data_IF_343113507061
#
_entry.id   IF_343113507061
#
_cell.length_a   1.000
_cell.length_b   1.000
_cell.length_c   1.000
_cell.angle_alpha   90.00
_cell.angle_beta   90.00
_cell.angle_gamma   90.00
#
_symmetry.space_group_name_H-M   'P 1'
#
loop_
_entity.id
_entity.type
_entity.pdbx_description
1 polymer ?
#
# COMPACT_ATOMS: atom_id res chain seq x y z
N UNK A 1 -21.71 -0.75 -29.43
CA UNK A 1 -20.76 0.18 -29.28
C UNK A 1 -20.05 0.53 -30.35
N UNK A 2 -19.78 1.31 -31.23
CA UNK A 2 -19.18 1.62 -32.21
C UNK A 2 -17.75 2.31 -31.90
N UNK A 3 -16.53 2.21 -32.18
CA UNK A 3 -15.19 2.44 -31.24
C UNK A 3 -15.33 4.13 -31.86
N UNK A 4 -14.83 4.93 -30.68
CA UNK A 4 -15.05 6.04 -30.49
C UNK A 4 -13.63 6.99 -31.74
N UNK A 5 -14.22 7.82 -32.68
CA UNK A 5 -13.36 8.22 -33.75
C UNK A 5 -12.05 8.85 -32.74
N UNK A 6 -11.08 8.97 -33.33
CA UNK A 6 -10.06 9.57 -32.66
C UNK A 6 -9.81 11.26 -32.90
N UNK A 7 -10.69 11.71 -33.48
CA UNK A 7 -10.51 12.88 -33.75
C UNK A 7 -12.22 13.87 -32.98
N UNK A 8 -12.97 12.85 -32.63
CA UNK A 8 -14.32 13.61 -31.48
C UNK A 8 -13.21 14.21 -30.14
N UNK A 9 -13.66 15.16 -29.64
CA UNK A 9 -13.51 15.86 -28.52
C UNK A 9 -13.89 15.25 -27.11
N UNK A 10 -15.51 15.05 -27.51
CA UNK A 10 -16.13 14.38 -27.04
C UNK A 10 -16.04 12.72 -26.65
N UNK A 11 -14.95 12.19 -26.67
CA UNK A 11 -14.76 11.15 -26.03
C UNK A 11 -13.25 11.45 -25.61
N UNK A 12 -12.92 12.62 -25.33
CA UNK A 12 -11.58 12.18 -24.48
C UNK A 12 -11.87 12.44 -22.71
N UNK A 13 -10.61 12.04 -21.90
CA UNK A 13 -11.30 12.12 -20.73
C UNK A 13 -11.51 13.53 -19.76
N UNK A 14 -12.49 13.73 -19.69
CA UNK A 14 -12.91 14.76 -18.74
C UNK A 14 -12.09 14.88 -17.83
N UNK A 15 -11.22 15.88 -17.38
CA UNK A 15 -9.89 16.12 -16.64
C UNK A 15 -10.90 17.10 -15.41
N UNK A 16 -11.68 16.25 -14.36
CA UNK A 16 -12.19 17.29 -13.47
C UNK A 16 -11.31 18.26 -12.36
N UNK A 17 -10.78 19.61 -12.77
CA UNK A 17 -9.89 20.04 -11.83
C UNK A 17 -10.01 20.09 -10.47
N UNK A 18 -11.12 20.31 -10.24
CA UNK A 18 -12.23 19.80 -9.43
C UNK A 18 -11.60 18.59 -8.57
N UNK A 19 -11.37 17.73 -8.99
CA UNK A 19 -10.72 16.35 -8.19
C UNK A 19 -8.64 16.58 -8.23
N UNK A 20 -8.39 17.78 -8.45
CA UNK A 20 -7.00 18.00 -8.59
C UNK A 20 -6.10 17.73 -7.01
N UNK A 21 -5.39 16.76 -6.70
CA UNK A 21 -4.74 17.04 -5.26
C UNK A 21 -3.95 17.95 -4.82
N UNK A 22 -4.36 18.67 -3.58
CA UNK A 22 -3.60 19.98 -3.46
C UNK A 22 -2.06 20.04 -2.72
N UNK A 23 -1.48 18.40 -3.19
CA UNK A 23 -0.67 18.04 -3.30
C UNK A 23 -0.34 16.70 -4.16
N UNK A 24 1.11 16.74 -4.98
CA UNK A 24 1.41 15.48 -5.23
C UNK A 24 1.46 14.25 -4.54
N UNK A 25 0.30 13.67 -4.54
CA UNK A 25 0.57 11.90 -3.92
C UNK A 25 -0.60 11.41 -4.50
N UNK A 26 0.51 10.69 -5.33
CA UNK A 26 0.08 10.08 -6.79
C UNK A 26 -0.15 8.19 -5.98
N UNK A 27 -0.68 7.14 -6.57
CA UNK A 27 -0.44 5.87 -6.52
C UNK A 27 -0.22 5.77 -4.99
N UNK A 28 -1.71 6.02 -3.87
CA UNK A 28 -1.52 5.37 -2.92
C UNK A 28 -1.42 3.93 -2.74
N UNK A 29 -1.19 3.10 -1.97
CA UNK A 29 -1.30 1.86 -1.65
C UNK A 29 -3.11 1.35 -1.13
N UNK A 30 -3.12 0.18 -1.43
CA UNK A 30 -4.85 -0.08 -1.60
C UNK A 30 -5.22 -1.25 -0.72
N UNK A 31 -4.71 -1.88 -0.03
CA UNK A 31 -4.92 -3.10 0.73
C UNK A 31 -6.71 -3.59 1.28
N UNK A 32 -7.48 -4.89 0.46
CA UNK A 32 -8.73 -5.23 0.97
C UNK A 32 -8.67 -5.51 2.49
N UNK A 33 -9.62 -5.01 3.37
CA UNK A 33 -9.05 -5.84 5.03
C UNK A 33 -10.84 -6.95 4.21
N UNK A 34 -11.05 -7.76 6.00
CA UNK A 34 -11.87 -8.53 5.93
C UNK A 34 -13.27 -7.83 5.46
N UNK A 35 -14.00 -9.14 5.13
CA UNK A 35 -15.42 -8.63 4.23
C UNK A 35 -15.52 -7.55 3.05
N UNK A 36 -14.33 -7.79 2.39
CA UNK A 36 -14.64 -6.50 0.99
C UNK A 36 -14.89 -5.07 1.10
N UNK A 37 -15.33 -4.38 2.63
CA UNK A 37 -16.22 -3.88 2.83
C UNK A 37 -15.12 -2.62 3.40
N UNK A 38 -14.27 -3.02 3.99
CA UNK A 38 -13.08 -2.51 4.78
C UNK A 38 -11.96 -2.25 3.61
N UNK A 39 -10.83 -1.00 3.58
CA UNK A 39 -9.72 -0.53 2.82
C UNK A 39 -8.80 -0.34 4.15
N UNK A 40 -7.77 -0.95 4.21
CA UNK A 40 -6.01 -0.02 4.70
C UNK A 40 -6.12 0.50 3.45
N UNK A 41 -5.65 2.07 3.32
CA UNK A 41 -5.32 2.54 2.45
C UNK A 41 -4.16 3.32 3.02
N UNK A 42 -2.73 3.61 2.30
CA UNK A 42 -1.80 4.01 2.77
C UNK A 42 -0.94 5.21 1.98
N UNK A 43 -0.90 6.15 2.14
CA UNK A 43 -0.75 7.39 1.19
C UNK A 43 0.44 8.25 1.80
N UNK A 44 1.79 8.46 1.21
CA UNK A 44 2.87 9.59 1.88
C UNK A 44 3.34 8.90 3.11
N UNK A 45 2.70 9.04 3.87
CA UNK A 45 3.33 8.66 5.43
C UNK A 45 2.37 8.28 6.33
N UNK A 46 0.85 8.37 5.62
CA UNK A 46 0.07 8.12 6.55
C UNK A 46 -1.00 6.65 5.87
N UNK A 47 -1.61 6.51 6.94
CA UNK A 47 -2.75 5.23 6.94
C UNK A 47 -4.13 5.85 7.06
N UNK A 48 -5.20 5.33 6.83
CA UNK A 48 -6.49 5.40 6.88
C UNK A 48 -7.28 4.09 6.90
N UNK A 49 -8.40 3.69 7.74
CA UNK A 49 -9.59 2.57 7.69
C UNK A 49 -10.33 3.38 7.14
N UNK A 50 -10.74 2.83 5.94
CA UNK A 50 -11.72 3.62 4.90
C UNK A 50 -13.20 2.66 4.85
N UNK A 51 -14.33 2.90 5.35
CA UNK A 51 -15.41 1.83 4.80
C UNK A 51 -16.20 2.23 3.72
N UNK A 52 -16.17 1.08 2.50
CA UNK A 52 -16.71 1.39 1.28
C UNK A 52 -18.67 1.28 1.15
N UNK A 53 -18.84 0.82 3.30
CA UNK A 53 -20.50 0.94 2.81
C UNK A 53 -20.80 2.15 3.30
N UNK A 54 -20.02 3.09 4.51
CA UNK A 54 -19.80 4.52 4.83
C UNK A 54 -19.48 5.52 3.55
N UNK A 55 -18.97 4.75 2.95
CA UNK A 55 -17.69 5.87 2.22
C UNK A 55 -16.87 6.91 3.10
N UNK A 56 -16.78 6.61 4.10
CA UNK A 56 -15.91 7.43 5.02
C UNK A 56 -14.83 6.75 5.43
N UNK A 57 -14.19 7.51 6.92
CA UNK A 57 -13.20 7.25 7.31
C UNK A 57 -13.04 7.04 8.77
N UNK A 58 -13.34 5.55 9.38
CA UNK A 58 -13.45 5.15 10.49
C UNK A 58 -12.04 5.26 11.55
N UNK A 59 -10.77 5.48 10.91
CA UNK A 59 -10.19 6.00 11.83
C UNK A 59 -8.50 6.09 10.72
N UNK A 60 -8.13 7.24 11.81
CA UNK A 60 -6.48 7.57 10.97
C UNK A 60 -5.43 6.23 11.88
N UNK A 61 -4.70 5.88 11.55
CA UNK A 61 -3.29 4.72 11.61
C UNK A 61 -2.21 6.05 12.28
N UNK A 62 -1.16 5.74 13.28
CA UNK A 62 0.06 6.65 13.76
C UNK A 62 0.68 6.71 12.03
N UNK A 63 1.39 8.02 12.01
CA UNK A 63 2.26 8.31 10.94
C UNK A 63 3.21 6.94 10.90
N UNK A 64 3.63 6.53 9.75
CA UNK A 64 5.02 6.12 9.10
C UNK A 64 6.11 6.99 9.40
N UNK A 65 6.51 6.53 10.53
CA UNK A 65 7.95 7.67 10.91
C UNK A 65 8.92 7.44 9.73
N UNK A 66 9.67 8.56 9.25
CA UNK A 66 10.42 8.66 7.70
C UNK A 66 9.90 9.26 6.68
N UNK A 67 10.37 9.54 5.78
CA UNK A 67 10.19 9.77 4.29
C UNK A 67 9.17 9.00 3.46
N UNK A 68 8.49 9.87 3.25
CA UNK A 68 7.40 8.97 2.41
C UNK A 68 7.65 7.93 1.41
N UNK A 69 6.30 7.16 1.43
CA UNK A 69 7.00 5.56 0.56
C UNK A 69 5.95 5.76 -0.46
N UNK A 70 5.10 6.20 -0.79
CA UNK A 70 4.33 6.43 -2.05
C UNK A 70 4.72 7.51 -3.20
N UNK A 71 4.21 7.45 -4.39
CA UNK A 71 4.88 8.63 -5.58
C UNK A 71 5.25 10.07 -4.50
N UNK A 72 6.43 10.67 -4.78
CA UNK A 72 7.51 10.21 -6.03
C UNK A 72 8.63 9.32 -5.16
N UNK A 73 8.51 8.90 -4.33
CA UNK A 73 10.01 8.14 -3.25
C UNK A 73 9.56 6.38 -3.85
N UNK A 74 8.14 6.05 -4.35
CA UNK A 74 8.40 4.75 -5.08
C UNK A 74 8.66 3.62 -4.55
N UNK A 75 8.24 3.59 -2.82
CA UNK A 75 8.12 2.50 -1.98
C UNK A 75 6.91 1.28 -2.06
N UNK A 76 7.26 0.43 -1.87
CA UNK A 76 6.25 -1.32 -2.29
C UNK A 76 5.39 -1.21 -0.67
N UNK A 77 3.77 -1.91 -1.01
CA UNK A 77 3.47 -2.44 0.09
C UNK A 77 2.88 -3.76 -0.01
N UNK A 78 2.41 -4.32 0.45
CA UNK A 78 1.61 -5.73 0.71
C UNK A 78 0.54 -6.03 1.71
N UNK A 79 -0.22 -6.70 1.41
CA UNK A 79 -0.79 -8.02 2.66
C UNK A 79 0.00 -9.34 3.00
N UNK A 80 0.65 -9.45 3.70
CA UNK A 80 1.10 -10.04 4.09
C UNK A 80 0.12 -11.33 4.61
N UNK A 81 0.27 -12.73 3.99
CA UNK A 81 -0.46 -13.99 4.10
C UNK A 81 -1.43 -14.04 5.49
N UNK A 82 -2.46 -14.49 5.64
CA UNK A 82 -3.87 -14.43 6.43
C UNK A 82 -3.52 -16.12 6.78
N UNK A 83 -2.86 -15.93 7.85
CA UNK A 83 -2.97 -17.45 8.55
C UNK A 83 -4.11 -18.02 9.52
N UNK A 84 -4.60 -19.35 9.65
CA UNK A 84 -5.25 -19.48 10.71
C UNK A 84 -4.83 -19.73 12.12
N UNK A 85 -3.52 -19.71 11.92
CA UNK A 85 -3.01 -19.59 13.75
C UNK A 85 -3.44 -18.53 14.19
N UNK A 86 -3.46 -17.36 13.58
CA UNK A 86 -3.42 -16.14 13.94
C UNK A 86 -5.26 -15.92 13.84
N UNK A 87 -5.82 -16.41 13.46
CA UNK A 87 -7.32 -15.61 13.22
C UNK A 87 -7.43 -15.30 12.06
N UNK A 88 -6.79 -15.31 11.00
CA UNK A 88 -7.16 -14.54 9.47
C UNK A 88 -6.55 -13.19 10.07
N UNK A 89 -5.96 -12.68 11.35
CA UNK A 89 -5.25 -11.48 11.52
C UNK A 89 -4.37 -10.61 10.35
N UNK A 90 -5.09 -9.79 9.51
CA UNK A 90 -4.14 -8.94 8.49
C UNK A 90 -3.82 -8.82 9.48
N UNK A 91 -1.75 -7.98 8.17
CA UNK A 91 -0.68 -7.40 8.66
C UNK A 91 -0.45 -6.83 7.37
N UNK A 92 -0.51 -5.81 6.91
CA UNK A 92 -0.04 -4.95 5.92
C UNK A 92 1.43 -4.68 6.30
N UNK A 93 2.79 -4.70 5.21
CA UNK A 93 4.12 -4.45 4.62
C UNK A 93 4.29 -3.58 3.82
N UNK A 94 4.86 -2.54 4.03
CA UNK A 94 5.30 -1.16 3.67
C UNK A 94 7.05 -0.97 3.34
N UNK A 95 7.48 -1.41 1.98
CA UNK A 95 9.18 -1.18 2.49
C UNK A 95 9.15 -0.39 1.50
N UNK A 96 10.84 0.23 1.70
CA UNK A 96 11.70 0.73 0.60
C UNK A 96 11.37 2.32 0.16
N UNK A 97 11.25 2.46 -1.57
CA UNK A 97 11.41 3.64 -1.59
C UNK A 97 13.03 4.81 -1.75
N UNK A 98 12.90 5.59 -1.68
CA UNK A 98 14.03 6.80 -1.86
C UNK A 98 14.11 7.09 -0.34
N UNK A 99 15.17 7.87 -0.39
CA UNK A 99 15.35 8.32 1.35
C UNK A 99 14.56 10.09 0.58
N UNK A 100 14.79 10.62 -0.47
CA UNK A 100 14.69 12.10 -0.86
C UNK A 100 13.93 12.13 -2.46
N UNK A 101 13.41 13.02 -2.84
CA UNK A 101 13.14 13.30 -4.49
C UNK A 101 14.22 14.09 -5.15
N UNK A 102 14.78 13.06 -5.48
CA UNK A 102 16.07 13.18 -6.19
C UNK A 102 16.95 11.77 -7.11
N UNK A 103 17.40 12.00 -7.75
CA UNK A 103 17.83 11.65 -8.88
C UNK A 103 19.13 10.46 -8.08
N UNK A 104 20.05 11.46 -7.04
CA UNK A 104 20.75 10.90 -6.29
C UNK A 104 20.56 10.31 -4.95
N UNK A 105 19.22 9.94 -4.68
CA UNK A 105 18.41 9.18 -3.68
C UNK A 105 18.93 7.80 -3.44
N UNK A 106 19.25 7.32 -2.05
CA UNK A 106 20.00 6.06 -1.93
C UNK A 106 18.25 5.45 -1.80
N UNK A 107 18.35 4.27 -2.30
CA UNK A 107 16.97 3.46 -2.02
C UNK A 107 16.96 2.93 -0.34
N UNK A 108 15.94 2.73 0.44
CA UNK A 108 15.68 2.66 1.71
C UNK A 108 15.61 1.01 2.44
N UNK A 109 15.96 0.54 3.11
CA UNK A 109 16.16 -0.74 3.49
C UNK A 109 15.12 -0.86 4.76
N UNK A 110 14.67 0.28 5.23
CA UNK A 110 13.41 0.34 5.71
C UNK A 110 11.94 -0.44 5.68
N UNK A 111 11.48 -1.11 6.11
CA UNK A 111 10.06 -1.63 6.10
C UNK A 111 9.12 -1.78 6.97
N UNK A 112 8.30 -1.29 7.29
CA UNK A 112 6.90 -1.30 8.67
C UNK A 112 5.98 -2.13 8.34
N UNK A 113 5.41 -2.97 9.69
CA UNK A 113 4.63 -4.02 9.54
C UNK A 113 3.79 -3.03 10.34
N UNK A 114 2.00 -3.43 10.20
CA UNK A 114 1.07 -2.95 10.89
C UNK A 114 -0.08 -3.32 11.02
N UNK A 115 -0.91 -3.89 12.08
CA UNK A 115 -1.91 -4.59 12.29
C UNK A 115 -2.89 -4.23 12.25
N UNK A 116 -3.89 -3.50 11.37
CA UNK A 116 -4.83 -2.55 11.49
C UNK A 116 -6.05 -2.98 12.00
N UNK A 117 -6.41 -4.29 12.58
CA UNK A 117 -7.24 -4.62 13.41
C UNK A 117 -7.92 -4.54 14.45
N UNK A 118 -5.86 -4.17 15.38
CA UNK A 118 -5.84 -4.39 16.30
C UNK A 118 -6.50 -2.92 17.35
N UNK A 119 -7.02 -3.08 18.46
CA UNK A 119 -7.47 -1.84 19.07
C UNK A 119 -6.51 -0.52 19.05
N UNK A 120 -4.76 -0.85 19.40
CA UNK A 120 -3.56 0.06 18.88
C UNK A 120 -2.92 -0.13 17.99
N UNK A 121 -3.23 -0.12 16.86
CA UNK A 121 -2.20 -0.42 16.03
C UNK A 121 -0.73 0.00 16.22
N UNK A 122 0.38 -0.29 15.72
CA UNK A 122 1.96 0.44 16.14
C UNK A 122 2.15 0.33 15.00
N UNK A 123 3.33 0.59 14.22
CA UNK A 123 4.22 0.29 13.44
C UNK A 123 5.46 -0.34 14.10
N UNK A 124 5.38 -1.78 13.66
CA UNK A 124 6.57 -2.56 13.68
C UNK A 124 7.73 -2.14 12.73
N UNK A 125 8.74 -2.23 13.70
CA UNK A 125 10.32 -1.78 12.47
C UNK A 125 10.46 -2.45 11.97
N UNK A 126 11.01 -3.06 10.81
CA UNK A 126 11.85 -4.45 10.16
C UNK A 126 12.74 -3.74 9.33
N UNK A 127 14.00 -4.11 8.83
CA UNK A 127 14.65 -3.68 7.79
C UNK A 127 14.93 -5.05 6.93
N UNK A 128 15.37 -4.55 5.56
CA UNK A 128 15.55 -5.07 4.45
C UNK A 128 17.00 -5.49 4.65
N UNK A 129 17.73 -6.69 4.14
CA UNK A 129 18.87 -6.82 3.58
C UNK A 129 19.86 -5.37 3.18
N UNK A 130 19.36 -5.41 2.57
CA UNK A 130 19.80 -3.62 0.99
C UNK A 130 18.39 -2.65 0.79
N UNK A 131 19.17 -1.22 0.68
CA UNK A 131 17.83 -0.82 0.12
C UNK A 131 17.30 -1.04 -1.18
N UNK A 132 16.09 -0.75 -1.31
CA UNK A 132 15.44 -0.94 -2.46
C UNK A 132 14.56 0.59 -3.04
N UNK A 133 14.56 0.71 -4.07
CA UNK A 133 13.54 1.86 -4.55
C UNK A 133 12.68 1.19 -5.99
N UNK A 134 11.37 1.31 -5.70
CA UNK A 134 10.20 0.79 -6.76
C UNK A 134 10.40 -0.58 -6.51
N UNK A 135 10.36 -1.45 -5.37
CA UNK A 135 10.91 -2.36 -5.07
C UNK A 135 8.77 -3.17 -5.53
N UNK A 136 9.09 -4.52 -6.23
CA UNK A 136 8.02 -5.74 -6.65
C UNK A 136 8.07 -6.75 -5.59
N UNK A 137 7.11 -6.50 -4.82
CA UNK A 137 6.44 -7.65 -3.81
C UNK A 137 6.02 -8.63 -3.97
N UNK A 138 6.30 -9.64 -4.07
CA UNK A 138 5.68 -11.12 -4.52
C UNK A 138 5.43 -12.10 -3.20
N UNK A 139 4.63 -12.27 -2.96
CA UNK A 139 4.29 -13.57 -1.95
C UNK A 139 4.70 -14.70 -2.48
N UNK A 140 5.42 -15.48 -2.10
CA UNK A 140 5.74 -17.30 -2.77
C UNK A 140 5.15 -17.82 -1.99
N UNK A 141 4.30 -19.37 -2.41
CA UNK A 141 4.41 -20.53 -1.03
C UNK A 141 5.57 -20.41 -0.45
N UNK A 142 6.02 -21.55 0.73
CA UNK A 142 6.93 -22.12 1.24
C UNK A 142 6.17 -22.74 2.40
N UNK A 143 7.19 -24.07 2.90
CA UNK A 143 7.04 -24.74 3.38
C UNK A 143 8.14 -25.53 4.10
N UNK A 144 7.94 -25.28 5.56
CA UNK A 144 9.00 -25.81 6.24
C UNK A 144 9.35 -27.55 6.21
N UNK A 145 8.21 -28.23 6.20
CA UNK A 145 8.60 -29.44 6.05
C UNK A 145 7.09 -30.25 4.62
N UNK A 146 7.48 -31.67 4.46
CA UNK A 146 6.79 -32.18 3.58
C UNK A 146 7.28 -32.24 1.34
N UNK A 147 6.76 -33.00 0.64
CA UNK A 147 7.15 -33.02 -0.72
C UNK A 147 6.09 -31.64 -1.17
N UNK A 148 7.01 -31.40 -1.93
CA UNK A 148 6.23 -30.04 -2.50
C UNK A 148 5.58 -29.07 -1.58
N UNK A 149 5.89 -28.72 -0.37
CA UNK A 149 5.24 -27.84 -0.07
C UNK A 149 3.70 -27.98 0.91
N UNK A 150 3.37 -29.23 1.10
CA UNK A 150 2.21 -29.59 1.60
C UNK A 150 2.41 -30.62 2.76
N UNK A 151 2.41 -30.68 3.98
CA UNK A 151 2.49 -31.47 5.76
C UNK A 151 1.43 -32.54 5.40
#
# INVERSE_FOLDING_TARGET
MSACNATQSRCDWDIRNEITLKADRWYPTVEALADDRNLFIFANTKAIHFSTETWSVIRNYPDLPGPPRNYPLSGGSLLLPLRPESNYEPEVLVCGGSTEFSSRAKGQERCRRIKPLTQNPEWIMEDMPLGRMMPDMVIFNGANKGAAGRD
#
